data_IF_077045470038
#
_entry.id   IF_077045470038
#
_cell.length_a   1.000
_cell.length_b   1.000
_cell.length_c   1.000
_cell.angle_alpha   90.00
_cell.angle_beta   90.00
_cell.angle_gamma   90.00
#
_symmetry.space_group_name_H-M   'P 1'
#
loop_
_entity.id
_entity.type
_entity.pdbx_description
1 polymer ?
#
# COMPACT_ATOMS: atom_id res chain seq x y z
N UNK A 1 5.92 -21.66 -8.46
CA UNK A 1 5.88 -22.69 -9.47
C UNK A 1 4.56 -22.84 -10.10
N UNK A 2 4.55 -23.25 -11.38
CA UNK A 2 3.65 -23.58 -12.34
C UNK A 2 2.21 -24.33 -11.56
N UNK A 3 1.12 -23.80 -12.19
CA UNK A 3 0.01 -24.88 -11.52
C UNK A 3 -0.78 -24.55 -12.41
N UNK A 4 -1.96 -25.52 -12.91
CA UNK A 4 -2.80 -25.55 -13.68
C UNK A 4 -4.22 -24.87 -13.14
N UNK A 5 -4.25 -25.26 -11.73
CA UNK A 5 -5.68 -24.31 -10.97
C UNK A 5 -4.57 -23.97 -9.69
N UNK A 6 -5.71 -22.70 -9.67
CA UNK A 6 -5.33 -21.91 -8.15
C UNK A 6 -5.52 -23.10 -6.95
N UNK A 7 -4.87 -23.30 -6.41
CA UNK A 7 -4.94 -24.51 -4.66
C UNK A 7 -4.91 -23.13 -3.73
N UNK A 8 -6.39 -22.87 -2.65
CA UNK A 8 -6.17 -22.16 -1.74
C UNK A 8 -5.97 -22.54 -0.49
N UNK A 9 -5.89 -23.85 -0.38
CA UNK A 9 -4.97 -24.50 0.40
C UNK A 9 -3.23 -24.61 0.43
N UNK A 10 -2.34 -23.54 -0.70
CA UNK A 10 -1.21 -23.15 -1.11
C UNK A 10 -1.36 -21.91 -0.31
N UNK A 11 -0.04 -22.04 0.78
CA UNK A 11 0.18 -20.25 0.48
C UNK A 11 1.46 -19.89 -0.17
N UNK A 12 0.98 -19.10 -0.87
CA UNK A 12 1.57 -18.50 -1.78
C UNK A 12 2.47 -17.29 -1.27
N UNK A 13 2.57 -16.83 -0.59
CA UNK A 13 3.82 -16.05 0.66
C UNK A 13 4.89 -16.51 0.90
N UNK A 14 6.13 -15.68 0.37
CA UNK A 14 7.20 -15.85 0.70
C UNK A 14 8.25 -15.01 2.21
N UNK A 15 8.24 -14.87 3.08
CA UNK A 15 8.99 -13.81 3.95
C UNK A 15 10.23 -13.78 3.92
N UNK A 16 11.17 -12.71 3.70
CA UNK A 16 12.58 -12.98 3.82
C UNK A 16 12.69 -11.47 4.55
N UNK A 17 14.10 -11.31 5.13
CA UNK A 17 14.49 -10.17 5.78
C UNK A 17 15.87 -10.09 5.55
N UNK A 18 16.41 -9.18 5.13
CA UNK A 18 17.84 -9.17 4.42
C UNK A 18 18.35 -10.46 4.16
N UNK A 19 17.58 -10.92 2.92
CA UNK A 19 18.18 -12.14 2.31
C UNK A 19 17.63 -13.25 3.34
N UNK A 20 17.56 -13.26 4.51
CA UNK A 20 17.42 -14.54 5.16
C UNK A 20 15.72 -14.86 5.32
N UNK A 21 15.58 -16.28 5.02
CA UNK A 21 14.36 -16.37 4.80
C UNK A 21 13.64 -16.33 6.58
N UNK A 22 12.57 -16.32 6.02
CA UNK A 22 11.68 -16.17 7.36
C UNK A 22 10.56 -17.10 7.61
N UNK A 23 10.47 -17.64 8.89
CA UNK A 23 9.02 -18.90 8.56
C UNK A 23 7.92 -18.12 9.54
N UNK A 24 6.83 -18.01 8.93
CA UNK A 24 5.53 -17.49 9.53
C UNK A 24 4.64 -18.35 9.30
N UNK A 25 4.27 -19.16 10.49
CA UNK A 25 3.00 -20.15 11.04
C UNK A 25 2.10 -19.47 9.93
N UNK A 26 1.41 -20.57 8.77
CA UNK A 26 0.07 -20.43 8.07
C UNK A 26 -0.85 -20.67 9.38
N UNK A 27 -1.41 -19.75 10.31
CA UNK A 27 -2.18 -19.71 11.13
C UNK A 27 -2.79 -17.78 11.69
N UNK A 28 -4.31 -17.79 11.12
CA UNK A 28 -4.58 -16.16 11.41
C UNK A 28 -4.77 -15.70 12.63
N UNK A 29 -4.05 -14.44 12.22
CA UNK A 29 -3.91 -13.87 13.64
C UNK A 29 -2.62 -14.22 13.93
N UNK A 30 -1.90 -14.64 13.32
CA UNK A 30 -0.46 -14.70 13.63
C UNK A 30 0.31 -13.96 13.55
N UNK A 31 0.81 -13.17 14.34
CA UNK A 31 1.98 -12.05 14.91
C UNK A 31 3.44 -12.13 15.12
N UNK A 32 4.22 -11.86 14.16
CA UNK A 32 5.61 -11.84 14.55
C UNK A 32 6.11 -11.02 14.29
N UNK A 33 7.52 -10.42 15.63
CA UNK A 33 8.04 -8.97 14.95
C UNK A 33 10.04 -9.00 15.02
N UNK A 34 9.72 -8.42 14.45
CA UNK A 34 11.88 -8.20 14.03
C UNK A 34 12.39 -8.23 15.81
N UNK A 35 13.17 -8.26 15.89
CA UNK A 35 14.25 -8.53 17.39
C UNK A 35 13.94 -6.87 17.87
N UNK A 36 14.09 -5.70 16.56
CA UNK A 36 14.12 -4.74 17.54
C UNK A 36 13.18 -4.02 17.48
N UNK A 37 11.87 -4.55 17.43
CA UNK A 37 10.10 -4.43 17.22
C UNK A 37 9.94 -3.00 16.15
N UNK A 38 11.07 -3.00 14.90
CA UNK A 38 10.61 -2.25 14.13
C UNK A 38 9.53 -2.58 13.05
N UNK A 39 10.06 -3.92 12.51
CA UNK A 39 8.69 -4.37 11.92
C UNK A 39 8.08 -5.59 12.37
N UNK A 40 6.64 -5.54 12.40
CA UNK A 40 5.07 -6.52 12.60
C UNK A 40 5.00 -7.02 10.97
N UNK A 41 4.87 -8.33 11.14
CA UNK A 41 4.32 -9.10 10.19
C UNK A 41 2.77 -9.92 10.68
N UNK A 42 1.60 -9.66 10.78
CA UNK A 42 0.47 -10.32 11.04
C UNK A 42 -0.31 -11.25 9.85
N UNK A 43 -0.47 -12.09 10.04
CA UNK A 43 -1.56 -12.69 9.07
C UNK A 43 -2.82 -12.86 9.47
N UNK A 44 -3.57 -11.99 8.80
CA UNK A 44 -5.22 -11.60 8.12
C UNK A 44 -6.07 -12.82 8.14
N UNK A 45 -5.46 -13.62 7.61
CA UNK A 45 -5.89 -15.19 7.03
C UNK A 45 -4.97 -16.35 7.51
N UNK A 46 -5.37 -17.67 7.37
CA UNK A 46 -4.63 -18.62 7.24
C UNK A 46 -2.73 -18.48 6.23
N UNK A 47 -3.31 -18.43 5.31
CA UNK A 47 -2.57 -18.18 4.35
C UNK A 47 -2.64 -17.45 3.24
N UNK A 48 -1.92 -16.86 2.15
CA UNK A 48 -2.34 -15.70 1.16
C UNK A 48 -2.35 -14.13 1.46
N UNK A 49 -2.93 -13.87 2.97
CA UNK A 49 -3.14 -12.54 3.40
C UNK A 49 -2.46 -11.66 4.59
N UNK A 50 -1.46 -11.02 4.62
CA UNK A 50 -0.36 -10.22 5.61
C UNK A 50 -0.98 -8.82 5.93
N UNK A 51 -0.74 -8.05 6.69
CA UNK A 51 0.18 -7.22 7.23
C UNK A 51 1.45 -7.13 7.54
N UNK A 52 1.73 -5.88 7.09
CA UNK A 52 3.41 -6.07 7.32
C UNK A 52 3.42 -4.32 7.67
N UNK A 53 3.58 -4.00 9.17
CA UNK A 53 3.41 -2.72 9.63
C UNK A 53 5.49 -2.48 9.53
N UNK A 54 5.81 -1.24 9.25
CA UNK A 54 7.17 -0.57 9.42
C UNK A 54 6.80 0.62 10.16
N UNK A 55 7.64 0.49 11.69
CA UNK A 55 7.06 1.49 12.44
C UNK A 55 7.21 2.83 12.08
N UNK A 56 6.56 3.76 12.58
CA UNK A 56 6.57 5.09 12.32
C UNK A 56 6.36 5.54 10.68
N UNK A 57 6.50 4.53 10.03
CA UNK A 57 6.63 4.16 8.33
C UNK A 57 5.30 4.25 7.56
N UNK A 58 5.23 2.79 7.33
CA UNK A 58 4.03 2.48 6.96
C UNK A 58 3.72 1.22 7.24
N UNK A 59 2.32 0.85 6.58
CA UNK A 59 1.33 -0.20 6.94
C UNK A 59 1.67 -1.10 5.56
N UNK A 60 1.60 -1.98 5.11
CA UNK A 60 1.32 -2.66 3.83
C UNK A 60 0.42 -3.91 4.09
N UNK A 61 -0.97 -3.60 3.74
CA UNK A 61 -1.31 -4.85 3.45
C UNK A 61 -1.31 -6.10 1.84
N UNK A 62 -1.24 -7.07 2.06
CA UNK A 62 -1.27 -7.86 0.93
C UNK A 62 -1.57 -8.84 0.87
N UNK A 63 -2.57 -9.19 0.02
CA UNK A 63 -3.10 -10.11 -0.34
C UNK A 63 -3.21 -10.92 -1.93
N UNK A 64 -2.60 -12.15 -1.90
CA UNK A 64 -2.88 -13.14 -3.17
C UNK A 64 -4.29 -13.74 -3.14
N UNK A 65 -4.46 -13.32 -4.80
CA UNK A 65 -5.55 -14.09 -5.29
C UNK A 65 -5.43 -14.30 -6.79
N UNK A 66 -6.34 -15.28 -7.38
CA UNK A 66 -6.04 -15.70 -8.74
C UNK A 66 -6.56 -14.90 -9.04
N UNK A 67 -5.79 -14.79 -10.84
CA UNK A 67 -6.68 -14.36 -11.89
C UNK A 67 -7.87 -14.83 -12.51
N UNK A 68 -8.73 -14.34 -12.50
CA UNK A 68 -10.33 -15.32 -12.97
C UNK A 68 -10.11 -14.87 -14.50
N UNK A 69 -10.79 -15.74 -14.82
CA UNK A 69 -11.31 -15.68 -16.79
C UNK A 69 -11.92 -14.59 -16.85
N UNK A 70 -12.38 -13.57 -15.85
CA UNK A 70 -12.69 -12.25 -16.01
C UNK A 70 -12.03 -11.25 -16.24
N UNK A 71 -10.90 -11.61 -15.07
CA UNK A 71 -9.69 -10.50 -15.15
C UNK A 71 -8.80 -10.84 -16.72
N UNK A 72 -8.72 -12.02 -17.23
CA UNK A 72 -8.02 -12.45 -18.27
C UNK A 72 -8.89 -11.93 -19.55
N UNK A 73 -9.73 -11.74 -19.53
CA UNK A 73 -10.90 -11.22 -20.46
C UNK A 73 -10.80 -9.76 -20.44
N UNK A 74 -10.55 -9.38 -19.24
CA UNK A 74 -10.79 -7.28 -19.16
C UNK A 74 -9.18 -6.90 -19.72
N UNK A 75 -8.37 -7.65 -19.06
CA UNK A 75 -6.67 -7.37 -19.34
C UNK A 75 -5.89 -7.94 -20.79
N UNK A 76 -6.64 -9.30 -21.04
CA UNK A 76 -6.22 -9.76 -21.99
C UNK A 76 -4.98 -10.59 -22.09
N UNK A 77 -4.73 -10.86 -20.99
CA UNK A 77 -3.38 -11.79 -20.40
C UNK A 77 -3.02 -13.02 -21.12
N UNK A 78 -4.10 -13.36 -21.80
CA UNK A 78 -3.76 -14.41 -22.95
C UNK A 78 -3.81 -16.06 -22.15
N UNK A 79 -4.39 -16.07 -20.66
CA UNK A 79 -4.08 -17.24 -20.25
C UNK A 79 -4.33 -18.45 -20.71
N UNK A 80 -3.49 -19.25 -21.02
CA UNK A 80 -3.45 -20.95 -21.31
C UNK A 80 -3.98 -21.66 -20.24
N UNK A 81 -4.75 -22.72 -21.27
CA UNK A 81 -5.54 -23.60 -19.93
C UNK A 81 -4.93 -24.32 -19.07
N UNK A 82 -3.65 -24.91 -19.07
CA UNK A 82 -3.10 -25.28 -18.40
C UNK A 82 -2.29 -24.49 -17.31
N UNK A 83 -2.38 -23.11 -17.27
CA UNK A 83 -1.90 -21.97 -16.18
C UNK A 83 -2.59 -21.41 -15.48
N UNK A 84 -2.14 -20.56 -14.39
CA UNK A 84 -3.05 -19.80 -13.34
C UNK A 84 -2.26 -18.99 -12.69
N UNK A 85 -2.29 -17.53 -12.78
CA UNK A 85 -1.58 -16.49 -12.53
C UNK A 85 -2.28 -16.08 -11.05
N UNK A 86 -1.28 -15.39 -10.19
CA UNK A 86 -1.74 -15.07 -9.45
C UNK A 86 -1.82 -12.91 -9.45
N UNK A 87 -2.58 -12.04 -8.94
CA UNK A 87 -2.70 -11.12 -8.76
C UNK A 87 -2.16 -10.89 -7.01
N UNK A 88 -1.59 -10.40 -7.01
CA UNK A 88 -1.09 -9.07 -6.09
C UNK A 88 -1.62 -8.16 -5.39
N UNK A 89 -3.07 -8.12 -5.03
CA UNK A 89 -3.06 -7.20 -4.40
C UNK A 89 -2.95 -6.40 -3.16
N UNK A 90 -2.30 -4.60 -3.03
CA UNK A 90 -1.21 -4.19 -2.57
C UNK A 90 -1.62 -2.96 -2.13
N UNK A 91 -1.94 -2.59 -0.81
CA UNK A 91 -2.69 -1.38 0.03
C UNK A 91 -1.65 -1.20 0.96
N UNK A 92 -1.32 0.50 0.68
CA UNK A 92 -0.03 1.20 1.33
C UNK A 92 -0.92 1.99 2.06
N UNK A 93 -0.43 2.46 3.46
CA UNK A 93 -0.76 3.16 4.17
C UNK A 93 0.92 4.16 4.87
N UNK A 94 0.75 4.64 4.05
CA UNK A 94 2.29 5.82 4.65
C UNK A 94 1.81 6.53 5.67
N UNK A 95 2.98 6.51 6.56
CA UNK A 95 2.89 7.10 7.88
C UNK A 95 3.54 8.61 8.45
N UNK A 96 3.64 9.57 9.01
CA UNK A 96 4.69 10.23 9.30
C UNK A 96 5.32 11.21 7.67
N UNK A 97 4.80 11.16 6.63
CA UNK A 97 4.66 12.06 5.59
C UNK A 97 4.93 13.13 5.84
N UNK A 98 6.07 14.21 4.92
CA UNK A 98 6.30 15.83 4.81
C UNK A 98 5.56 16.40 3.95
N UNK A 99 4.70 17.39 4.48
CA UNK A 99 3.71 18.28 3.62
C UNK A 99 4.63 18.19 2.07
N UNK A 100 5.71 18.04 1.80
CA UNK A 100 6.13 18.12 0.92
C UNK A 100 6.27 16.50 -0.21
N UNK A 101 5.94 15.49 0.53
CA UNK A 101 6.08 14.21 0.30
C UNK A 101 5.29 13.96 -1.62
N UNK A 102 6.58 13.20 -2.58
CA UNK A 102 6.16 13.28 -3.69
C UNK A 102 5.99 11.74 -3.70
N UNK A 103 5.33 11.37 -5.15
CA UNK A 103 5.90 9.84 -5.67
C UNK A 103 4.51 9.19 -6.06
N UNK A 104 4.81 8.43 -6.58
CA UNK A 104 3.57 7.69 -7.45
C UNK A 104 2.32 7.63 -6.33
N UNK A 105 2.78 7.17 -5.16
CA UNK A 105 2.06 6.77 -4.18
C UNK A 105 2.32 8.20 -3.13
N UNK A 106 3.01 8.53 -2.95
CA UNK A 106 3.34 9.87 -1.80
C UNK A 106 2.21 10.65 -2.02
N UNK A 107 2.25 11.39 -3.67
CA UNK A 107 1.92 12.82 -4.01
C UNK A 107 0.28 12.57 -3.57
N UNK A 108 -0.76 11.61 -3.23
CA UNK A 108 -1.67 10.92 -3.10
C UNK A 108 -2.14 11.55 -1.19
N UNK A 109 -1.11 11.70 -0.97
CA UNK A 109 -1.28 12.19 0.56
C UNK A 109 -0.93 13.95 0.88
N UNK A 110 -0.64 14.53 -0.36
CA UNK A 110 -0.45 16.21 -0.24
C UNK A 110 -1.51 16.59 0.44
N UNK A 111 -1.79 17.62 1.03
CA UNK A 111 -3.25 18.35 1.27
C UNK A 111 -3.54 18.96 0.13
N UNK A 112 -2.87 19.60 -1.00
CA UNK A 112 -3.20 20.16 -2.28
C UNK A 112 -3.66 19.29 -3.87
N UNK A 113 -3.41 18.06 -2.80
CA UNK A 113 -3.35 16.98 -4.26
C UNK A 113 -5.40 16.75 -4.44
N UNK A 114 -5.23 17.14 -5.55
CA UNK A 114 -6.58 17.10 -6.54
C UNK A 114 -6.65 15.44 -7.37
N UNK A 115 -7.67 14.74 -7.27
CA UNK A 115 -7.38 13.85 -8.00
C UNK A 115 -8.13 13.48 -9.28
N UNK A 116 -6.68 13.36 -10.11
CA UNK A 116 -6.94 13.41 -11.92
C UNK A 116 -7.79 12.29 -12.47
N UNK A 117 -8.46 11.55 -11.59
CA UNK A 117 -9.04 10.45 -12.22
C UNK A 117 -10.15 10.69 -12.46
N UNK A 118 -10.85 10.47 -13.53
CA UNK A 118 -12.36 10.85 -14.54
C UNK A 118 -13.31 9.54 -13.90
N UNK A 119 -14.21 10.22 -13.07
CA UNK A 119 -15.00 8.88 -12.35
C UNK A 119 -15.97 8.10 -14.47
N UNK A 120 -16.18 7.24 -13.73
CA UNK A 120 -16.60 6.11 -14.52
C UNK A 120 -15.92 5.58 -15.75
N UNK A 121 -14.66 6.19 -15.57
CA UNK A 121 -13.38 5.40 -16.93
C UNK A 121 -12.76 4.26 -15.84
N UNK A 122 -12.83 2.88 -16.65
CA UNK A 122 -12.52 1.95 -16.55
C UNK A 122 -10.81 1.92 -16.20
N UNK A 123 -10.26 1.61 -15.13
CA UNK A 123 -8.47 2.06 -15.13
C UNK A 123 -8.37 3.19 -15.05
N UNK A 124 -8.66 4.12 -14.86
CA UNK A 124 -7.84 5.43 -14.47
C UNK A 124 -5.94 5.91 -14.35
N UNK A 125 -5.49 5.41 -15.27
CA UNK A 125 -3.98 5.57 -14.83
C UNK A 125 -3.62 7.05 -14.45
N UNK A 126 -3.23 7.14 -13.45
CA UNK A 126 -2.75 8.57 -12.68
C UNK A 126 -1.60 8.32 -11.71
N UNK A 127 -0.97 9.61 -11.66
CA UNK A 127 0.30 9.05 -10.79
C UNK A 127 1.47 9.46 -12.02
N UNK A 128 1.08 10.44 -13.50
CA UNK A 128 1.98 11.23 -14.27
C UNK A 128 3.37 10.56 -14.48
N UNK A 129 3.07 9.03 -15.21
CA UNK A 129 3.91 8.58 -16.33
C UNK A 129 5.26 9.17 -17.11
N UNK A 130 5.11 10.35 -17.42
CA UNK A 130 6.13 11.01 -17.93
C UNK A 130 7.34 11.51 -16.71
N UNK A 131 6.60 11.85 -14.99
CA UNK A 131 7.64 12.35 -14.75
C UNK A 131 8.43 10.78 -13.36
N UNK A 132 7.40 10.07 -13.48
CA UNK A 132 8.33 8.59 -12.95
C UNK A 132 9.10 7.82 -13.68
N UNK A 133 8.55 7.86 -15.13
CA UNK A 133 9.18 6.85 -16.00
C UNK A 133 11.28 6.91 -16.08
N UNK A 134 11.28 5.67 -15.55
CA UNK A 134 12.59 5.55 -15.76
C UNK A 134 13.35 4.38 -16.56
N UNK A 135 14.49 5.04 -17.06
CA UNK A 135 14.82 3.80 -18.65
C UNK A 135 15.24 2.09 -17.81
N UNK A 136 15.11 1.55 -16.39
CA UNK A 136 15.20 0.46 -16.68
C UNK A 136 14.33 0.82 -15.00
N UNK A 137 14.24 -0.69 -14.97
CA UNK A 137 13.64 -1.29 -13.56
C UNK A 137 14.36 -1.11 -12.44
N UNK A 138 15.92 -0.98 -13.02
CA UNK A 138 17.01 -0.73 -11.70
C UNK A 138 17.31 0.43 -11.54
N UNK A 139 17.08 1.97 -12.61
CA UNK A 139 17.55 2.80 -12.49
C UNK A 139 16.53 3.90 -11.85
N UNK A 140 16.97 4.49 -11.45
CA UNK A 140 17.00 5.84 -10.49
C UNK A 140 16.49 7.42 -10.93
N UNK A 141 16.84 7.21 -12.47
CA UNK A 141 16.79 8.33 -13.77
C UNK A 141 15.50 8.70 -13.95
N UNK A 142 14.48 9.08 -12.97
CA UNK A 142 13.05 10.10 -13.18
C UNK A 142 13.16 11.35 -12.86
N UNK A 143 12.22 12.07 -13.40
CA UNK A 143 12.32 13.60 -13.88
C UNK A 143 12.26 13.95 -12.72
N UNK A 144 11.24 13.42 -11.69
CA UNK A 144 10.63 14.18 -10.32
C UNK A 144 10.48 13.11 -9.39
N UNK A 145 11.75 12.49 -9.63
CA UNK A 145 11.89 11.47 -8.16
C UNK A 145 13.27 12.12 -7.04
N UNK A 146 12.98 12.46 -6.23
CA UNK A 146 13.36 13.12 -5.33
C UNK A 146 13.83 11.57 -3.97
N UNK A 147 15.43 11.50 -4.50
CA UNK A 147 16.18 9.92 -4.08
C UNK A 147 17.12 10.84 -3.14
N UNK A 148 17.31 10.66 -1.73
CA UNK A 148 17.80 11.52 -0.88
C UNK A 148 19.16 10.66 -0.67
N UNK A 149 20.24 10.85 -1.44
CA UNK A 149 21.69 10.95 -1.28
C UNK A 149 21.84 11.49 0.37
N UNK A 150 22.41 11.19 0.94
CA UNK A 150 23.22 11.11 2.11
C UNK A 150 23.51 12.93 2.28
N UNK A 151 22.69 12.97 2.76
CA UNK A 151 23.00 14.73 2.99
C UNK A 151 21.29 15.66 2.31
N UNK A 152 20.21 15.45 3.21
CA UNK A 152 19.20 16.19 2.96
C UNK A 152 18.54 16.54 4.32
N UNK A 153 19.13 17.51 4.98
CA UNK A 153 18.77 17.88 6.22
C UNK A 153 17.98 18.72 5.70
N UNK A 154 16.08 18.67 5.79
CA UNK A 154 15.36 19.60 5.71
C UNK A 154 14.83 20.22 7.00
N UNK A 155 14.56 21.30 7.32
CA UNK A 155 14.13 21.22 8.46
C UNK A 155 12.89 21.67 8.48
N UNK A 156 12.36 20.98 8.95
CA UNK A 156 10.55 21.01 9.05
C UNK A 156 9.75 20.08 10.21
N UNK A 157 10.51 18.85 11.13
CA UNK A 157 9.27 18.55 11.94
C UNK A 157 7.97 19.16 12.42
N UNK A 158 6.92 19.46 11.33
CA UNK A 158 5.83 19.59 11.88
C UNK A 158 5.23 19.03 12.95
N UNK A 159 5.62 18.74 14.40
CA UNK A 159 4.44 18.29 15.73
C UNK A 159 3.46 18.79 15.39
N UNK A 160 2.42 17.79 14.41
CA UNK A 160 1.17 17.38 14.99
C UNK A 160 0.79 17.03 16.41
N UNK A 161 0.49 17.93 17.45
CA UNK A 161 0.30 17.59 18.63
C UNK A 161 -1.11 16.39 18.37
N UNK A 162 -1.24 15.27 19.27
CA UNK A 162 -2.27 14.61 18.67
C UNK A 162 -2.98 14.96 20.27
N UNK A 163 -4.06 15.67 19.68
CA UNK A 163 -5.31 15.79 20.97
C UNK A 163 -6.76 15.10 20.06
N UNK A 164 -6.49 14.29 20.13
CA UNK A 164 -8.37 13.97 19.91
C UNK A 164 -9.25 14.29 21.10
N UNK A 165 -9.62 15.36 20.58
CA UNK A 165 -11.13 15.48 21.49
C UNK A 165 -12.00 14.69 21.12
N UNK A 166 -12.62 14.06 21.87
CA UNK A 166 -13.97 13.16 22.15
C UNK A 166 -14.91 13.82 20.88
N UNK A 167 -15.60 13.53 20.07
CA UNK A 167 -16.68 14.31 19.66
C UNK A 167 -17.93 13.92 20.07
N UNK A 168 -18.14 15.24 20.64
CA UNK A 168 -19.65 15.11 21.26
C UNK A 168 -21.06 15.64 20.43
N UNK A 169 -21.64 14.56 19.49
CA UNK A 169 -22.79 14.81 18.90
C UNK A 169 -24.26 15.34 19.23
N UNK A 170 -24.38 15.89 21.07
CA UNK A 170 -25.47 15.71 21.60
C UNK A 170 -26.16 17.22 21.48
N UNK A 171 -24.79 18.50 21.27
CA UNK A 171 -25.38 19.72 20.92
C UNK A 171 -25.72 20.14 19.63
N UNK A 172 -26.46 20.64 19.35
CA UNK A 172 -26.63 21.51 18.31
C UNK A 172 -26.08 22.10 17.74
N UNK A 173 -25.43 22.58 16.67
CA UNK A 173 -24.84 23.31 15.58
C UNK A 173 -24.00 24.56 15.82
N UNK A 174 -22.65 24.08 16.66
CA UNK A 174 -21.69 25.40 16.32
C UNK A 174 -20.97 25.78 15.09
N UNK A 175 -21.38 26.80 14.82
CA UNK A 175 -20.60 27.20 13.49
C UNK A 175 -19.10 26.87 13.05
N UNK A 176 -18.40 25.55 12.07
CA UNK A 176 -17.59 25.38 11.73
C UNK A 176 -17.65 24.84 10.17
N UNK A 177 -16.56 25.33 9.33
CA UNK A 177 -16.63 24.59 8.07
C UNK A 177 -15.89 23.52 8.22
N UNK A 178 -16.97 22.56 7.99
CA UNK A 178 -16.23 20.95 8.31
C UNK A 178 -16.54 19.54 8.57
N UNK A 179 -17.24 19.55 9.33
CA UNK A 179 -17.69 18.18 9.64
C UNK A 179 -19.70 18.48 10.00
N UNK A 180 -20.55 17.58 9.52
CA UNK A 180 -22.11 17.81 9.70
C UNK A 180 -22.83 16.36 9.99
N UNK A 181 -22.88 16.16 11.58
CA UNK A 181 -23.29 15.19 12.10
C UNK A 181 -24.93 14.75 11.97
N UNK A 182 -24.94 13.95 11.04
CA UNK A 182 -26.72 13.62 10.53
C UNK A 182 -27.03 12.61 11.51
N UNK A 183 -28.27 12.84 11.93
CA UNK A 183 -29.10 11.95 12.72
C UNK A 183 -29.30 10.45 12.03
#
# INVERSE_FOLDING_TARGET
>A
TKVATWDSEVDHLRFTIDGQDLVIPEKALFTWYSSDKEIKIERLTQKNSVIVTIKDKAEIMVNVVPVTKEDDRIHNYRLPEDDCFAHLEVQFKFINLSSKVDGILGRTYRPDFKNPAKPGVAMPVVGGEDSFRTSSLLSHDCKTCLFSGELAIDSGSVKVKNEYTLLDCTRGASSGYGIVCRK
#
